data_IF_716353262925
#
_entry.id   IF_716353262925
#
_cell.length_a   1.000
_cell.length_b   1.000
_cell.length_c   1.000
_cell.angle_alpha   90.00
_cell.angle_beta   90.00
_cell.angle_gamma   90.00
#
_symmetry.space_group_name_H-M   'P 1'
#
loop_
_entity.id
_entity.type
_entity.pdbx_description
1 polymer ?
#
# COMPACT_ATOMS: atom_id res chain seq x y z
N UNK A 1 13.27 45.45 -24.20
CA UNK A 1 12.31 45.25 -23.30
C UNK A 1 11.29 44.28 -23.70
N UNK A 2 11.02 43.46 -24.15
CA UNK A 2 10.16 42.41 -24.12
C UNK A 2 10.28 41.13 -23.09
N UNK A 3 9.96 41.28 -21.92
CA UNK A 3 9.85 40.10 -20.82
C UNK A 3 8.78 40.12 -20.12
N UNK A 4 7.89 40.05 -19.77
CA UNK A 4 6.39 40.57 -19.44
C UNK A 4 5.10 39.96 -20.23
N UNK A 5 5.01 38.35 -20.68
CA UNK A 5 3.81 37.90 -21.45
C UNK A 5 3.62 36.62 -20.58
N UNK A 6 4.84 35.88 -20.44
CA UNK A 6 4.16 34.36 -20.23
C UNK A 6 3.95 34.00 -18.89
N UNK A 7 3.70 35.04 -17.80
CA UNK A 7 3.12 34.84 -16.75
C UNK A 7 1.56 34.19 -16.56
N UNK A 8 1.02 34.73 -17.46
CA UNK A 8 -0.92 35.26 -17.59
C UNK A 8 -1.51 34.01 -17.70
N UNK A 9 -1.12 32.73 -17.77
CA UNK A 9 -2.04 31.62 -17.89
C UNK A 9 -2.40 30.19 -17.16
N UNK A 10 -1.11 30.31 -15.86
CA UNK A 10 -1.10 29.27 -15.12
C UNK A 10 -2.35 30.21 -13.85
N UNK A 11 -3.24 30.26 -13.31
CA UNK A 11 -3.51 30.67 -12.70
C UNK A 11 -4.99 30.10 -12.20
N UNK A 12 -5.31 29.59 -13.10
CA UNK A 12 -6.34 28.33 -12.55
C UNK A 12 -6.33 26.82 -13.20
N UNK A 13 -5.27 26.12 -13.23
CA UNK A 13 -5.49 24.72 -13.64
C UNK A 13 -6.05 23.74 -12.46
N UNK A 14 -6.07 24.30 -11.02
CA UNK A 14 -6.62 23.13 -10.12
C UNK A 14 -8.36 22.96 -10.88
N UNK A 15 -8.70 21.58 -10.30
CA UNK A 15 -10.05 21.13 -11.28
C UNK A 15 -9.88 19.40 -11.35
N UNK A 16 -10.96 19.31 -11.82
CA UNK A 16 -11.56 17.66 -12.52
C UNK A 16 -11.00 17.80 -14.10
N UNK A 17 -9.96 16.95 -14.87
CA UNK A 17 -9.79 17.12 -15.54
C UNK A 17 -10.13 15.00 -16.58
N UNK A 18 -11.16 15.03 -17.80
CA UNK A 18 -11.23 13.53 -17.96
C UNK A 18 -11.00 13.14 -18.98
N UNK A 19 -10.74 11.99 -19.24
CA UNK A 19 -10.02 11.28 -20.33
C UNK A 19 -11.06 10.09 -20.88
N UNK A 20 -10.97 9.47 -21.76
CA UNK A 20 -12.04 8.11 -21.65
C UNK A 20 -12.06 7.52 -20.71
N UNK A 21 -10.55 6.67 -20.50
CA UNK A 21 -10.32 6.06 -19.25
C UNK A 21 -9.54 6.33 -18.13
N UNK A 22 -9.31 7.99 -17.85
CA UNK A 22 -8.37 8.49 -16.82
C UNK A 22 -8.99 9.74 -16.49
N UNK A 23 -9.00 9.46 -14.97
CA UNK A 23 -9.76 11.07 -14.63
C UNK A 23 -8.13 11.97 -13.43
N UNK A 24 -7.97 13.22 -13.94
CA UNK A 24 -7.01 13.94 -13.37
C UNK A 24 -7.54 15.23 -12.65
N UNK A 25 -7.14 14.83 -10.78
CA UNK A 25 -7.86 15.94 -10.07
C UNK A 25 -6.69 16.99 -9.58
N UNK A 26 -6.29 17.84 -9.87
CA UNK A 26 -5.54 19.05 -9.70
C UNK A 26 -6.02 19.93 -8.37
N UNK A 27 -5.11 19.70 -7.42
CA UNK A 27 -6.06 20.38 -6.40
C UNK A 27 -5.19 21.83 -5.87
N UNK A 28 -5.73 22.69 -5.39
CA UNK A 28 -4.95 23.71 -5.35
C UNK A 28 -3.85 23.86 -4.25
N UNK A 29 -3.56 23.11 -3.23
CA UNK A 29 -2.87 22.32 -2.11
C UNK A 29 -1.13 21.78 -2.61
N UNK A 30 -1.49 22.00 -4.17
CA UNK A 30 -0.08 21.16 -5.08
C UNK A 30 -0.46 19.99 -5.44
N UNK A 31 -1.50 19.06 -4.43
CA UNK A 31 -1.66 17.71 -4.58
C UNK A 31 -2.51 17.29 -5.83
N UNK A 32 -2.38 16.34 -6.23
CA UNK A 32 -2.93 15.75 -7.40
C UNK A 32 -3.65 14.19 -7.28
N UNK A 33 -4.88 13.47 -8.01
CA UNK A 33 -4.55 12.21 -7.75
C UNK A 33 -5.52 12.46 -9.67
N UNK A 34 -4.52 10.76 -10.58
CA UNK A 34 -4.94 10.17 -11.40
C UNK A 34 -5.91 8.83 -10.96
N UNK A 35 -7.01 8.78 -11.37
CA UNK A 35 -8.02 7.71 -11.58
C UNK A 35 -8.07 6.82 -12.80
N UNK A 36 -7.60 5.59 -12.41
CA UNK A 36 -7.45 4.94 -13.61
C UNK A 36 -8.01 3.80 -13.59
N UNK A 37 -9.13 3.39 -14.07
CA UNK A 37 -9.52 1.46 -14.24
C UNK A 37 -9.37 1.69 -12.20
N UNK A 38 -8.81 0.28 -11.77
CA UNK A 38 -8.26 -0.23 -10.58
C UNK A 38 -7.16 0.47 -10.49
N UNK A 39 -6.45 1.81 -10.79
CA UNK A 39 -5.54 2.44 -10.55
C UNK A 39 -5.54 4.17 -9.86
N UNK A 40 -4.84 3.95 -8.66
CA UNK A 40 -4.65 5.56 -8.23
C UNK A 40 -3.82 6.10 -7.99
N UNK A 41 -3.44 6.98 -8.57
CA UNK A 41 -1.96 7.30 -8.13
C UNK A 41 -2.17 8.74 -7.56
N UNK A 42 -1.22 9.13 -6.54
CA UNK A 42 -1.05 10.65 -5.74
C UNK A 42 0.29 11.01 -5.85
N UNK A 43 0.47 12.05 -5.92
CA UNK A 43 1.45 13.22 -5.53
C UNK A 43 1.52 14.57 -5.54
N UNK A 44 2.42 15.08 -5.67
CA UNK A 44 2.50 16.44 -5.86
C UNK A 44 3.09 17.07 -7.35
N UNK A 45 2.71 18.25 -7.68
CA UNK A 45 2.72 18.99 -8.99
C UNK A 45 3.08 20.11 -8.65
N UNK A 46 3.74 20.30 -10.08
CA UNK A 46 4.74 22.14 -9.87
C UNK A 46 4.27 22.11 -11.25
N UNK A 47 4.54 23.38 -11.66
CA UNK A 47 4.41 24.21 -13.08
C UNK A 47 5.84 24.79 -13.80
N UNK A 48 6.36 24.47 -14.76
CA UNK A 48 7.10 24.90 -15.26
C UNK A 48 6.94 25.71 -16.55
N UNK A 49 7.20 26.85 -16.61
CA UNK A 49 6.46 26.95 -18.20
C UNK A 49 5.28 27.30 -18.10
N UNK A 50 5.02 26.21 -19.57
CA UNK A 50 3.70 26.07 -19.39
C UNK A 50 3.35 24.32 -19.51
N UNK A 51 4.41 23.97 -18.71
CA UNK A 51 4.36 22.38 -18.49
C UNK A 51 3.87 22.41 -17.17
N UNK A 52 3.12 20.86 -16.97
CA UNK A 52 2.82 20.53 -15.87
C UNK A 52 3.14 19.64 -15.09
N UNK A 53 3.74 19.34 -14.28
CA UNK A 53 4.52 18.07 -13.86
C UNK A 53 3.97 17.38 -12.45
N UNK A 54 3.77 16.62 -12.63
CA UNK A 54 2.92 15.36 -12.01
C UNK A 54 3.76 14.46 -11.22
N UNK A 55 4.18 14.24 -9.96
CA UNK A 55 5.14 13.92 -9.16
C UNK A 55 4.68 13.18 -8.26
N UNK A 56 4.44 11.67 -9.12
CA UNK A 56 3.73 10.55 -7.87
C UNK A 56 4.64 10.65 -6.85
N UNK A 57 3.95 10.02 -5.55
CA UNK A 57 4.23 10.17 -4.14
C UNK A 57 4.77 8.30 -4.36
N UNK A 58 6.04 8.35 -4.26
CA UNK A 58 6.23 6.84 -4.12
C UNK A 58 6.82 6.26 -2.66
N UNK A 59 5.15 5.14 -1.90
CA UNK A 59 5.99 5.31 -0.75
C UNK A 59 7.35 5.31 0.19
N UNK A 60 7.50 6.02 1.29
CA UNK A 60 8.71 6.37 2.05
C UNK A 60 9.25 4.80 2.22
N UNK A 61 9.24 3.64 2.41
CA UNK A 61 9.57 2.11 2.55
C UNK A 61 9.02 1.34 1.73
N UNK A 62 9.51 0.30 1.27
CA UNK A 62 8.97 -1.09 0.86
C UNK A 62 8.48 -1.94 1.36
N UNK A 63 8.67 -2.10 2.85
CA UNK A 63 7.92 -2.70 3.72
C UNK A 63 7.68 -2.08 4.60
N UNK A 64 6.33 -2.03 5.44
CA UNK A 64 5.87 -1.77 6.89
C UNK A 64 5.97 -3.28 7.92
N UNK A 65 6.34 -3.21 8.90
CA UNK A 65 5.74 -4.59 10.09
C UNK A 65 5.61 -4.25 11.24
N UNK A 66 4.26 -4.93 11.77
CA UNK A 66 3.63 -4.41 12.57
C UNK A 66 3.41 -5.72 13.98
N UNK A 67 3.29 -5.39 14.93
CA UNK A 67 3.39 -6.72 15.88
C UNK A 67 2.63 -6.70 16.64
N UNK A 68 2.47 -7.52 17.69
CA UNK A 68 1.55 -7.92 18.70
C UNK A 68 2.47 -9.47 19.39
N UNK A 69 2.10 -9.22 20.59
CA UNK A 69 1.89 -10.58 21.64
C UNK A 69 0.92 -11.33 21.46
N UNK A 70 0.95 -12.52 21.21
CA UNK A 70 -0.30 -13.19 21.06
C UNK A 70 0.15 -14.14 22.32
N UNK A 71 -0.89 -14.12 23.07
CA UNK A 71 -0.61 -15.28 24.33
C UNK A 71 -1.19 -16.31 23.52
N UNK A 72 -1.74 -16.54 22.67
CA UNK A 72 -2.17 -18.37 21.88
C UNK A 72 -0.74 -18.94 21.35
N UNK A 73 -0.22 -18.01 21.35
CA UNK A 73 1.14 -18.75 20.60
C UNK A 73 2.28 -18.64 21.63
N UNK A 74 1.85 -20.36 21.30
CA UNK A 74 3.15 -20.92 22.49
C UNK A 74 4.67 -20.84 22.43
N UNK A 75 4.78 -21.31 20.91
CA UNK A 75 6.29 -21.11 20.57
C UNK A 75 6.22 -20.65 18.98
N UNK A 76 7.40 -20.00 18.73
CA UNK A 76 7.36 -19.57 17.70
C UNK A 76 7.19 -18.62 16.93
N UNK A 77 6.33 -18.62 15.75
CA UNK A 77 6.20 -17.03 15.29
C UNK A 77 5.13 -17.27 14.37
N UNK A 78 4.28 -16.30 14.35
CA UNK A 78 3.23 -15.99 12.83
C UNK A 78 3.21 -14.63 12.29
N UNK A 79 3.50 -14.68 10.74
CA UNK A 79 3.21 -13.77 10.11
C UNK A 79 2.19 -13.58 9.39
N UNK A 80 1.70 -12.83 9.01
CA UNK A 80 0.41 -12.42 7.93
C UNK A 80 1.75 -11.29 6.70
N UNK A 81 1.56 -12.06 5.55
CA UNK A 81 2.45 -10.97 4.16
C UNK A 81 1.27 -10.73 3.69
N UNK A 82 1.05 -9.05 3.58
CA UNK A 82 -0.14 -8.73 3.09
C UNK A 82 0.90 -7.65 2.04
N UNK A 83 0.11 -6.93 1.45
CA UNK A 83 -0.08 -5.44 0.31
C UNK A 83 -0.22 -5.59 -0.71
N UNK A 84 -0.11 -4.63 -1.47
CA UNK A 84 0.01 -4.71 -2.86
C UNK A 84 1.10 -5.34 -3.71
N UNK A 85 1.02 -6.25 -4.81
CA UNK A 85 1.71 -6.86 -5.53
C UNK A 85 3.00 -7.84 -4.77
N UNK A 86 2.54 -8.43 -3.28
CA UNK A 86 3.22 -8.93 -2.44
C UNK A 86 3.42 -10.66 -3.01
N UNK A 87 2.38 -10.95 -4.06
CA UNK A 87 2.40 -12.62 -5.03
C UNK A 87 3.53 -12.22 -6.24
N UNK A 88 3.65 -10.81 -6.88
CA UNK A 88 4.06 -9.84 -7.92
C UNK A 88 5.60 -9.79 -7.49
N UNK A 89 5.59 -9.87 -6.81
CA UNK A 89 7.36 -9.63 -5.84
C UNK A 89 8.20 -10.89 -5.79
N UNK A 90 9.37 -10.79 -5.76
CA UNK A 90 10.28 -12.48 -5.43
C UNK A 90 10.86 -11.74 -4.27
N UNK A 91 9.93 -11.60 -3.32
CA UNK A 91 10.37 -11.00 -1.81
C UNK A 91 10.92 -12.69 -0.82
N UNK A 92 12.19 -12.05 -0.38
CA UNK A 92 12.73 -13.07 0.50
C UNK A 92 12.16 -12.93 2.13
N UNK A 93 12.30 -13.78 3.29
CA UNK A 93 12.12 -13.52 4.09
C UNK A 93 12.70 -14.65 5.19
N UNK A 94 13.10 -14.16 5.92
CA UNK A 94 14.07 -15.61 6.72
C UNK A 94 14.70 -14.69 7.60
N UNK A 95 15.40 -15.32 8.95
CA UNK A 95 16.40 -14.92 9.67
C UNK A 95 17.88 -14.97 9.02
N UNK A 96 18.96 -14.13 8.56
CA UNK A 96 19.48 -13.29 7.83
C UNK A 96 20.92 -13.56 8.30
N UNK A 97 22.10 -14.42 8.22
CA UNK A 97 22.30 -15.06 6.45
C UNK A 97 21.65 -16.32 5.73
N UNK A 98 21.54 -16.71 6.87
CA UNK A 98 21.72 -18.39 6.23
C UNK A 98 20.20 -19.30 6.53
N UNK A 99 19.15 -18.24 7.13
CA UNK A 99 17.94 -18.97 6.77
C UNK A 99 16.89 -18.08 5.78
N UNK A 100 16.95 -17.69 4.94
CA UNK A 100 16.41 -16.90 4.34
C UNK A 100 15.98 -17.77 3.21
N UNK A 101 14.34 -17.30 2.72
CA UNK A 101 13.89 -18.37 1.51
C UNK A 101 12.59 -17.44 0.71
N UNK A 102 12.36 -17.84 -0.11
CA UNK A 102 11.02 -17.39 -1.04
C UNK A 102 10.24 -17.19 -0.52
N UNK A 103 9.46 -15.88 -0.42
CA UNK A 103 8.11 -15.88 -0.16
C UNK A 103 7.21 -17.08 -1.13
N UNK A 104 7.02 -16.62 -2.06
CA UNK A 104 6.53 -17.86 -3.04
C UNK A 104 7.24 -18.36 -3.93
N UNK A 105 7.01 -19.69 -4.50
CA UNK A 105 7.15 -20.06 -5.45
C UNK A 105 7.13 -19.71 -6.84
N UNK A 106 8.30 -19.98 -7.57
CA UNK A 106 8.34 -19.07 -9.16
C UNK A 106 7.36 -19.52 -9.91
N UNK A 107 6.52 -18.73 -10.48
CA UNK A 107 4.94 -18.49 -11.04
C UNK A 107 4.12 -18.78 -10.23
N UNK A 108 3.98 -18.57 -8.83
CA UNK A 108 2.73 -18.28 -8.37
C UNK A 108 1.53 -17.40 -8.68
N UNK A 109 0.27 -18.12 -9.33
CA UNK A 109 -0.75 -17.33 -9.88
C UNK A 109 -2.12 -17.53 -9.22
N UNK A 110 -2.29 -17.91 -7.59
CA UNK A 110 -3.03 -18.48 -6.80
C UNK A 110 -3.26 -17.71 -5.91
N UNK A 111 -3.18 -16.98 -5.26
CA UNK A 111 -2.81 -16.42 -4.43
C UNK A 111 -4.29 -16.32 -3.01
N UNK A 112 -4.26 -16.78 -2.04
CA UNK A 112 -5.44 -17.38 -1.40
C UNK A 112 -4.88 -15.95 -0.13
N UNK A 113 -5.77 -14.92 0.39
CA UNK A 113 -5.48 -14.08 1.02
C UNK A 113 -6.56 -14.48 1.70
N UNK A 114 -5.76 -14.74 3.37
CA UNK A 114 -4.55 -13.96 3.99
C UNK A 114 -3.20 -15.06 4.16
N UNK A 115 -2.37 -14.33 3.10
CA UNK A 115 -1.01 -15.30 2.80
C UNK A 115 -0.81 -15.37 4.97
N UNK A 116 -1.16 -16.56 5.71
CA UNK A 116 -0.55 -16.49 7.10
C UNK A 116 0.24 -17.72 7.25
N UNK A 117 1.22 -17.27 7.54
CA UNK A 117 2.52 -18.69 7.89
C UNK A 117 2.79 -18.87 9.50
N UNK A 118 2.75 -19.94 10.21
CA UNK A 118 3.19 -20.18 11.30
C UNK A 118 5.19 -20.79 11.15
N UNK A 119 6.05 -20.26 11.73
CA UNK A 119 7.26 -20.42 12.17
C UNK A 119 6.97 -21.29 13.04
N UNK A 120 7.87 -21.78 13.05
CA UNK A 120 8.63 -22.98 14.92
C UNK A 120 9.32 -22.69 15.09
N UNK A 121 10.09 -21.70 14.87
CA UNK A 121 11.06 -20.87 15.46
C UNK A 121 11.04 -19.32 15.40
N UNK A 122 11.09 -18.83 16.42
CA UNK A 122 11.04 -17.31 16.55
C UNK A 122 12.19 -16.58 16.64
N UNK A 123 12.81 -15.85 15.20
CA UNK A 123 14.31 -15.05 14.64
C UNK A 123 13.72 -14.11 15.98
N UNK A 124 15.47 -13.40 16.50
CA UNK A 124 15.68 -12.10 17.00
C UNK A 124 15.11 -11.05 15.70
N UNK A 125 15.25 -11.54 14.37
CA UNK A 125 15.00 -10.12 12.98
C UNK A 125 14.16 -11.02 12.16
N UNK A 126 13.22 -10.36 11.87
CA UNK A 126 12.65 -10.48 10.68
C UNK A 126 13.44 -9.85 9.14
N UNK A 127 13.74 -10.58 8.86
CA UNK A 127 14.78 -9.80 7.29
C UNK A 127 13.74 -9.76 5.89
N UNK A 128 13.86 -9.14 5.69
CA UNK A 128 12.71 -9.22 4.35
C UNK A 128 14.15 -8.10 3.22
N UNK A 129 13.98 -9.02 1.82
CA UNK A 129 14.45 -8.51 0.89
C UNK A 129 13.68 -8.68 -0.59
N UNK A 130 13.84 -7.95 -1.37
CA UNK A 130 13.00 -7.92 -3.20
C UNK A 130 14.45 -8.53 -3.78
N UNK A 131 14.41 -9.18 -4.21
CA UNK A 131 15.64 -9.82 -5.41
C UNK A 131 15.67 -9.51 -6.63
N UNK A 132 14.18 -9.85 -7.09
CA UNK A 132 14.05 -9.30 -8.18
C UNK A 132 12.95 -8.62 -8.91
N UNK A 133 12.93 -7.75 -9.78
CA UNK A 133 11.29 -6.77 -10.15
C UNK A 133 11.18 -7.11 -11.21
N UNK A 134 10.03 -7.63 -12.11
CA UNK A 134 10.02 -7.47 -13.18
C UNK A 134 8.96 -6.56 -13.82
N UNK A 135 9.02 -5.57 -15.02
CA UNK A 135 8.16 -4.55 -15.36
C UNK A 135 8.13 -4.52 -16.68
N UNK A 136 6.89 -5.18 -17.46
CA UNK A 136 6.46 -5.82 -18.54
C UNK A 136 7.02 -6.75 -19.04
N UNK A 137 7.52 -7.72 -18.09
CA UNK A 137 7.75 -9.02 -18.69
C UNK A 137 9.77 -8.76 -18.24
N UNK A 138 9.98 -7.30 -17.96
CA UNK A 138 11.68 -7.33 -18.22
C UNK A 138 12.27 -6.97 -17.05
N UNK A 139 13.12 -7.71 -16.27
CA UNK A 139 14.04 -7.65 -15.18
C UNK A 139 14.66 -6.49 -14.47
N UNK A 140 13.86 -5.22 -14.19
CA UNK A 140 14.45 -4.06 -13.39
C UNK A 140 15.30 -4.31 -12.51
N UNK A 141 16.63 -2.83 -12.53
CA UNK A 141 17.25 -3.44 -11.63
C UNK A 141 17.02 -2.08 -10.67
N UNK A 142 16.88 -2.70 -9.68
CA UNK A 142 16.30 -2.47 -8.09
C UNK A 142 17.24 -1.98 -7.31
N UNK A 143 17.74 -0.82 -6.07
CA UNK A 143 18.50 -1.00 -4.94
C UNK A 143 18.02 -1.94 -4.41
N UNK A 144 19.40 -3.07 -3.98
CA UNK A 144 19.42 -4.15 -3.38
C UNK A 144 19.88 -3.90 -2.09
N UNK A 145 18.01 -4.04 -1.51
CA UNK A 145 18.71 -3.42 0.17
C UNK A 145 17.80 -4.68 0.81
N UNK A 146 18.67 -4.74 2.01
CA UNK A 146 17.98 -5.84 3.26
C UNK A 146 17.10 -4.67 4.21
N UNK A 147 16.34 -5.34 4.60
CA UNK A 147 15.15 -4.66 5.49
C UNK A 147 15.26 -5.45 6.93
N UNK A 148 15.71 -5.09 7.81
CA UNK A 148 15.43 -5.92 9.37
C UNK A 148 14.67 -5.22 10.39
N UNK A 149 13.58 -6.16 10.89
CA UNK A 149 12.78 -5.66 12.18
C UNK A 149 12.67 -6.61 13.11
N UNK A 150 13.20 -5.96 13.78
CA UNK A 150 13.59 -6.62 15.40
C UNK A 150 12.46 -7.10 15.63
N UNK A 151 11.74 -8.92 16.68
CA UNK A 151 11.07 -8.95 16.90
C UNK A 151 10.55 -8.79 18.35
N UNK A 152 11.84 -8.03 19.17
CA UNK A 152 11.63 -8.22 20.84
C UNK A 152 10.83 -8.98 21.24
N UNK A 153 9.50 -8.90 21.90
CA UNK A 153 8.68 -9.78 22.74
C UNK A 153 7.29 -10.50 22.09
N UNK A 154 7.29 -9.63 20.76
CA UNK A 154 6.38 -10.14 19.54
C UNK A 154 6.29 -11.35 19.13
N UNK A 155 5.31 -12.51 18.99
CA UNK A 155 5.22 -13.22 17.98
C UNK A 155 4.14 -13.26 17.32
N UNK A 156 3.64 -12.27 16.86
CA UNK A 156 2.55 -12.05 15.87
C UNK A 156 2.89 -10.87 14.90
N UNK A 157 3.36 -11.14 13.79
CA UNK A 157 3.30 -10.12 12.97
C UNK A 157 2.51 -9.63 11.76
N UNK A 158 2.39 -8.60 11.13
CA UNK A 158 1.77 -8.57 9.68
C UNK A 158 3.09 -7.81 9.07
N UNK A 159 3.45 -8.38 7.46
CA UNK A 159 4.26 -7.91 7.05
C UNK A 159 3.38 -6.84 5.88
N UNK A 160 3.44 -5.81 5.74
CA UNK A 160 2.91 -5.21 4.44
C UNK A 160 4.01 -4.74 3.93
N UNK A 161 3.80 -5.56 2.53
CA UNK A 161 4.64 -5.21 1.32
C UNK A 161 4.02 -3.98 0.40
N UNK A 162 4.85 -3.00 -0.38
CA UNK A 162 4.60 -1.55 -0.40
C UNK A 162 5.06 -2.35 -2.06
N UNK A 163 4.22 -1.91 -2.99
CA UNK A 163 5.05 -2.08 -4.75
C UNK A 163 4.96 -0.57 -4.70
N UNK A 164 6.62 -0.25 -5.25
CA UNK A 164 6.58 0.40 -6.14
C UNK A 164 5.41 1.25 -7.18
N UNK A 165 5.40 2.31 -7.27
CA UNK A 165 4.61 3.23 -7.88
C UNK A 165 4.79 2.71 -9.48
N UNK A 166 3.91 2.31 -10.33
CA UNK A 166 4.40 2.10 -11.44
C UNK A 166 4.67 2.97 -12.17
N UNK A 167 5.00 3.87 -11.54
CA UNK A 167 5.21 5.33 -12.07
C UNK A 167 6.60 6.04 -11.34
N UNK A 168 7.58 5.47 -11.86
CA UNK A 168 8.85 6.18 -11.27
C UNK A 168 9.19 7.29 -12.08
N UNK A 169 8.43 7.88 -13.25
CA UNK A 169 8.48 9.34 -13.92
C UNK A 169 7.41 9.73 -13.77
N UNK A 170 7.60 11.48 -13.90
CA UNK A 170 7.02 12.40 -13.27
C UNK A 170 5.86 12.40 -14.51
N UNK A 171 4.41 12.61 -14.68
CA UNK A 171 3.63 13.13 -15.59
C UNK A 171 3.76 14.10 -16.21
N UNK A 172 3.97 14.75 -17.65
CA UNK A 172 3.84 16.03 -17.97
C UNK A 172 3.10 16.28 -19.11
N UNK A 173 2.10 17.19 -18.44
CA UNK A 173 0.80 17.42 -19.10
C UNK A 173 1.56 18.84 -19.62
N UNK A 174 1.33 19.53 -20.63
CA UNK A 174 1.43 20.68 -21.62
C UNK A 174 -0.35 21.11 -20.91
N UNK A 175 0.11 22.69 -20.40
CA UNK A 175 -0.85 23.73 -20.28
C UNK A 175 -1.25 24.27 -21.68
N UNK A 176 -2.30 24.22 -21.74
CA UNK A 176 -3.04 24.78 -23.38
C UNK A 176 -4.36 25.70 -22.56
N UNK A 177 -4.57 26.98 -23.54
CA UNK A 177 -5.77 27.87 -23.43
C UNK A 177 -7.05 27.26 -23.20
N UNK A 178 -7.20 25.84 -23.80
CA UNK A 178 -8.45 24.80 -23.87
C UNK A 178 -8.67 23.82 -22.70
N UNK A 179 -7.32 23.08 -21.88
CA UNK A 179 -7.24 22.58 -20.49
C UNK A 179 -5.49 21.57 -20.70
N UNK A 180 -5.48 20.40 -20.77
CA UNK A 180 -4.14 19.27 -20.57
C UNK A 180 -3.89 18.97 -21.88
N UNK A 181 -2.71 18.87 -22.14
CA UNK A 181 -2.64 18.15 -23.43
C UNK A 181 -1.30 17.27 -23.24
N UNK A 182 -1.43 15.98 -23.04
CA UNK A 182 -0.49 15.11 -23.41
C UNK A 182 0.82 15.26 -24.30
N UNK A 183 2.35 15.63 -23.81
CA UNK A 183 3.22 16.08 -24.40
C UNK A 183 3.60 15.48 -26.03
N UNK A 184 3.33 14.08 -26.07
CA UNK A 184 3.91 12.92 -26.98
C UNK A 184 2.23 12.52 -27.65
N UNK A 185 1.13 13.41 -27.30
CA UNK A 185 0.07 12.69 -28.49
C UNK A 185 0.34 13.32 -29.47
N UNK A 186 0.18 12.18 -30.65
CA UNK A 186 0.35 12.23 -31.77
C UNK A 186 -1.35 13.17 -32.20
N UNK A 187 -2.14 12.91 -31.60
CA UNK A 187 -3.60 13.23 -31.74
C UNK A 187 -3.86 14.89 -31.45
N UNK A 188 -2.50 15.36 -30.46
CA UNK A 188 -3.47 16.90 -30.23
C UNK A 188 -4.65 16.57 -29.57
N UNK A 189 -4.99 15.58 -28.53
CA UNK A 189 -5.85 15.52 -27.97
C UNK A 189 -5.71 16.53 -26.42
N UNK A 190 -7.04 17.61 -26.75
CA UNK A 190 -7.20 18.28 -25.26
C UNK A 190 -7.77 17.82 -24.25
N UNK A 191 -7.49 17.32 -23.11
CA UNK A 191 -8.08 17.00 -21.99
C UNK A 191 -9.03 18.49 -21.54
N UNK A 192 -10.31 18.67 -21.28
CA UNK A 192 -10.90 19.38 -21.05
C UNK A 192 -11.12 19.53 -19.35
N UNK A 193 -10.99 20.46 -19.03
CA UNK A 193 -11.64 20.87 -17.33
C UNK A 193 -12.98 20.34 -17.73
N UNK A 194 -13.82 19.18 -16.67
CA UNK A 194 -15.06 19.18 -16.63
C UNK A 194 -15.31 19.77 -14.86
N UNK A 195 -16.77 19.53 -14.59
CA UNK A 195 -16.95 19.56 -13.10
C UNK A 195 -16.86 18.16 -12.29
N UNK A 196 -17.21 18.43 -10.85
CA UNK A 196 -17.06 17.29 -10.34
C UNK A 196 -18.01 16.45 -10.17
N UNK A 197 -19.63 16.73 -10.50
CA UNK A 197 -20.41 16.27 -10.87
C UNK A 197 -20.42 15.61 -12.27
N UNK A 198 -19.84 15.85 -13.18
CA UNK A 198 -19.81 15.24 -14.31
C UNK A 198 -18.99 13.77 -14.28
N UNK A 199 -17.83 13.94 -13.32
CA UNK A 199 -17.10 12.56 -12.98
C UNK A 199 -17.44 12.01 -11.91
N UNK A 200 -17.75 12.56 -10.97
CA UNK A 200 -18.00 12.23 -9.56
C UNK A 200 -19.68 11.94 -9.23
N UNK A 201 -20.07 11.08 -8.18
CA UNK A 201 -21.56 10.88 -7.86
C UNK A 201 -21.71 12.11 -7.16
N UNK A 202 -21.01 12.73 -6.62
CA UNK A 202 -21.22 13.88 -5.52
C UNK A 202 -19.75 14.66 -4.96
N UNK A 203 -19.61 15.43 -4.26
CA UNK A 203 -18.39 15.95 -3.72
C UNK A 203 -18.17 15.33 -2.78
N UNK A 204 -18.68 14.47 -2.22
CA UNK A 204 -18.38 13.78 -0.87
C UNK A 204 -17.30 12.60 -1.40
N UNK A 205 -17.71 11.66 -2.81
CA UNK A 205 -16.83 10.80 -3.42
C UNK A 205 -15.03 11.27 -3.64
N UNK A 206 -15.51 12.87 -3.91
CA UNK A 206 -14.18 13.08 -4.62
C UNK A 206 -13.45 13.38 -2.76
N UNK A 207 -14.28 13.76 -2.19
CA UNK A 207 -13.45 13.93 -0.85
C UNK A 207 -12.60 12.91 -0.04
N UNK A 208 -13.73 11.94 0.05
CA UNK A 208 -13.54 10.08 0.39
C UNK A 208 -12.63 9.92 -0.57
N UNK A 209 -11.75 9.86 -1.93
CA UNK A 209 -11.00 9.66 -2.40
C UNK A 209 -9.67 10.18 -2.16
N UNK A 210 -10.02 11.49 -2.06
CA UNK A 210 -8.73 12.66 -1.05
C UNK A 210 -8.13 11.96 0.06
N UNK A 211 -9.92 11.72 0.95
CA UNK A 211 -9.24 11.37 2.69
C UNK A 211 -8.54 9.70 2.36
N UNK A 212 -8.93 8.84 1.20
CA UNK A 212 -8.57 7.66 1.15
C UNK A 212 -7.16 7.47 1.06
N UNK A 213 -6.31 8.58 0.39
CA UNK A 213 -4.75 8.51 -0.04
C UNK A 213 -4.42 9.00 1.48
N UNK A 214 -4.47 9.75 2.12
CA UNK A 214 -4.11 10.46 3.26
C UNK A 214 -4.09 9.70 4.46
N UNK A 215 -5.10 8.32 4.53
CA UNK A 215 -4.96 7.32 5.01
C UNK A 215 -3.68 6.44 4.52
N UNK A 216 -2.97 6.97 5.84
CA UNK A 216 -1.40 6.48 5.35
C UNK A 216 -0.79 5.37 5.71
N UNK A 217 -0.27 4.88 4.66
CA UNK A 217 0.27 3.24 4.50
C UNK A 217 1.06 3.29 6.05
N UNK A 218 1.46 4.54 6.58
CA UNK A 218 2.54 4.64 7.43
C UNK A 218 1.69 4.66 8.88
N UNK A 219 1.27 4.28 9.36
CA UNK A 219 0.70 4.04 10.47
C UNK A 219 1.17 3.48 11.54
N UNK A 220 0.97 4.17 12.68
CA UNK A 220 1.45 4.02 14.42
C UNK A 220 0.80 2.20 14.49
N UNK A 221 0.27 2.08 14.02
CA UNK A 221 -0.58 0.88 14.40
C UNK A 221 -1.76 0.45 13.76
N UNK A 222 -1.84 -1.07 13.24
CA UNK A 222 -2.88 -1.54 12.61
C UNK A 222 -4.25 -2.53 13.55
N UNK A 223 -5.16 -2.21 13.09
CA UNK A 223 -6.44 -2.51 13.93
C UNK A 223 -6.98 -3.78 12.54
N UNK A 224 -6.78 -5.19 12.83
CA UNK A 224 -7.32 -6.28 12.34
C UNK A 224 -8.35 -7.08 12.91
N UNK A 225 -9.07 -7.52 11.75
CA UNK A 225 -10.30 -8.61 12.65
C UNK A 225 -9.48 -9.93 12.35
N UNK A 226 -10.07 -11.10 13.00
CA UNK A 226 -9.53 -12.43 12.94
C UNK A 226 -9.13 -12.92 11.48
N UNK A 227 -9.49 -12.90 10.35
CA UNK A 227 -9.26 -12.31 8.91
C UNK A 227 -8.58 -11.96 8.63
N UNK A 228 -7.71 -11.09 9.39
CA UNK A 228 -6.62 -9.76 9.11
C UNK A 228 -7.39 -8.87 8.17
N UNK A 229 -8.71 -8.64 7.82
CA UNK A 229 -9.15 -7.45 7.41
C UNK A 229 -8.62 -6.02 8.18
N UNK A 230 -7.95 -5.25 7.02
CA UNK A 230 -7.35 -3.76 8.39
C UNK A 230 -9.08 -2.78 8.08
N UNK A 231 -9.96 -3.32 7.73
CA UNK A 231 -11.19 -2.32 7.43
C UNK A 231 -10.51 -1.14 6.60
N UNK A 232 -9.62 -1.04 6.38
CA UNK A 232 -9.33 0.04 5.53
C UNK A 232 -9.79 -0.21 4.23
N UNK A 233 -9.96 -1.20 3.77
CA UNK A 233 -10.54 -0.96 2.58
C UNK A 233 -12.33 -0.62 2.32
N UNK A 234 -12.89 -0.73 3.79
CA UNK A 234 -14.62 -0.47 3.63
C UNK A 234 -14.62 0.93 4.24
N UNK A 235 -13.40 1.75 4.30
CA UNK A 235 -13.34 3.58 4.45
C UNK A 235 -14.23 3.74 6.18
N UNK A 236 -14.22 2.69 7.01
CA UNK A 236 -15.08 2.77 7.93
C UNK A 236 -13.71 3.28 8.93
N UNK A 237 -13.20 3.88 9.43
CA UNK A 237 -12.41 4.78 10.59
C UNK A 237 -13.13 3.92 11.72
N UNK A 238 -12.66 2.92 12.32
CA UNK A 238 -12.77 1.91 13.41
C UNK A 238 -12.57 3.13 14.71
N UNK A 239 -13.80 3.43 15.62
CA UNK A 239 -13.66 4.18 16.96
C UNK A 239 -13.69 3.15 17.90
N UNK A 240 -12.12 3.18 18.57
CA UNK A 240 -11.97 2.28 19.55
C UNK A 240 -13.02 2.53 20.94
N UNK A 241 -13.64 3.66 21.04
CA UNK A 241 -14.80 4.15 21.88
C UNK A 241 -15.55 3.01 21.84
N UNK A 242 -16.04 2.48 20.60
CA UNK A 242 -17.27 1.60 20.74
C UNK A 242 -16.76 -0.12 21.01
N UNK A 243 -15.59 -0.26 21.41
CA UNK A 243 -14.56 -1.43 22.27
C UNK A 243 -14.38 -1.65 23.17
N UNK A 244 -14.04 -2.35 23.73
CA UNK A 244 -13.54 -2.96 25.55
C UNK A 244 -12.59 -3.23 25.10
N UNK A 245 -11.36 -3.26 25.89
CA UNK A 245 -9.86 -4.16 25.54
C UNK A 245 -9.98 -5.47 26.56
N UNK A 246 -9.61 -6.52 25.97
CA UNK A 246 -9.67 -7.21 26.56
C UNK A 246 -7.96 -7.87 26.58
N UNK A 247 -7.56 -7.75 27.71
CA UNK A 247 -6.10 -7.85 28.52
C UNK A 247 -6.03 -8.98 28.61
N UNK A 248 -6.50 -10.09 28.60
CA UNK A 248 -6.09 -11.47 28.72
C UNK A 248 -5.64 -11.79 27.31
N UNK A 249 -6.26 -11.95 26.67
CA UNK A 249 -6.58 -12.10 25.07
C UNK A 249 -5.90 -10.94 23.82
N UNK A 250 -5.48 -9.89 24.73
CA UNK A 250 -4.76 -8.68 24.02
C UNK A 250 -5.81 -8.38 22.46
N UNK A 251 -6.81 -8.22 22.98
CA UNK A 251 -7.69 -7.66 21.84
C UNK A 251 -8.74 -6.44 22.13
N UNK A 252 -9.55 -6.58 21.35
CA UNK A 252 -10.45 -5.35 21.14
C UNK A 252 -11.84 -6.35 21.02
N UNK A 253 -12.76 -6.04 21.91
CA UNK A 253 -14.60 -6.42 21.78
C UNK A 253 -15.24 -5.47 21.46
N UNK A 254 -15.95 -5.47 20.59
CA UNK A 254 -17.06 -4.64 20.22
C UNK A 254 -18.34 -4.58 21.30
N UNK A 255 -18.60 -3.30 21.80
CA UNK A 255 -20.21 -3.22 23.08
C UNK A 255 -20.72 -3.35 22.52
N UNK A 256 -21.31 -3.84 21.04
CA UNK A 256 -22.31 -3.74 20.64
C UNK A 256 -22.37 -5.42 20.66
N UNK A 257 -21.24 -6.11 20.85
CA UNK A 257 -21.65 -7.93 20.73
C UNK A 257 -22.27 -8.13 22.14
N UNK A 258 -23.08 -9.09 22.71
CA UNK A 258 -22.91 -9.74 23.50
C UNK A 258 -21.55 -10.10 24.27
N UNK A 259 -21.29 -10.66 25.58
CA UNK A 259 -20.07 -11.57 25.74
C UNK A 259 -19.88 -12.98 25.23
N UNK A 260 -21.20 -13.34 25.60
CA UNK A 260 -21.60 -14.54 25.04
C UNK A 260 -21.49 -15.11 23.49
N UNK A 261 -21.88 -14.00 22.76
CA UNK A 261 -21.55 -13.86 21.52
C UNK A 261 -20.34 -13.68 20.63
N UNK A 262 -19.51 -13.24 21.27
CA UNK A 262 -17.96 -13.38 21.03
C UNK A 262 -17.54 -14.16 20.16
N UNK A 263 -17.31 -14.54 18.78
CA UNK A 263 -16.45 -15.38 18.27
C UNK A 263 -15.01 -14.90 18.10
N UNK A 264 -14.09 -15.41 19.16
CA UNK A 264 -12.42 -14.64 19.10
C UNK A 264 -12.16 -15.78 18.22
N UNK A 265 -12.75 -17.02 16.87
CA UNK A 265 -12.21 -17.36 15.67
C UNK A 265 -12.83 -17.30 14.74
N UNK A 266 -13.66 -16.30 14.61
CA UNK A 266 -14.01 -15.94 13.16
C UNK A 266 -13.36 -15.95 12.40
N UNK A 267 -13.42 -16.45 10.92
CA UNK A 267 -12.83 -16.46 10.07
C UNK A 267 -13.39 -15.36 8.66
N UNK A 268 -14.90 -14.83 9.34
CA UNK A 268 -15.51 -14.20 8.39
C UNK A 268 -14.76 -12.48 8.15
N UNK A 269 -14.23 -12.18 7.29
CA UNK A 269 -13.77 -11.19 6.50
C UNK A 269 -14.59 -9.86 7.28
N UNK A 270 -15.66 -9.80 7.35
CA UNK A 270 -16.82 -8.56 7.91
C UNK A 270 -16.88 -8.56 8.92
N UNK A 271 -16.49 -9.76 10.05
CA UNK A 271 -16.53 -9.53 11.41
C UNK A 271 -15.89 -9.20 12.02
N UNK A 272 -16.77 -7.89 12.41
CA UNK A 272 -15.33 -6.93 13.56
C UNK A 272 -15.55 -7.00 14.77
N UNK A 273 -16.09 -7.93 15.49
CA UNK A 273 -16.57 -7.76 16.55
C UNK A 273 -15.28 -8.44 17.71
N UNK A 274 -14.09 -8.71 17.46
CA UNK A 274 -13.06 -9.21 17.84
C UNK A 274 -11.83 -8.13 16.83
N UNK A 275 -11.13 -7.25 17.28
CA UNK A 275 -9.81 -6.81 16.82
C UNK A 275 -8.77 -6.70 17.49
N UNK A 276 -7.49 -6.87 17.12
CA UNK A 276 -6.28 -7.19 16.98
C UNK A 276 -5.75 -6.04 16.82
N UNK A 277 -4.79 -5.38 17.52
CA UNK A 277 -4.24 -4.19 17.62
C UNK A 277 -2.50 -4.77 17.04
N UNK A 278 -1.69 -4.13 16.31
CA UNK A 278 -0.46 -4.64 16.03
C UNK A 278 0.14 -2.89 15.83
N UNK A 279 1.15 -2.98 16.83
CA UNK A 279 1.73 -1.66 16.76
C UNK A 279 3.04 -1.75 15.60
N UNK A 280 3.76 -0.77 15.41
CA UNK A 280 4.38 -0.60 14.48
C UNK A 280 5.63 -1.22 15.04
N UNK A 281 6.94 -1.83 14.16
CA UNK A 281 8.01 -1.94 14.38
C UNK A 281 8.87 -1.29 13.69
N UNK A 282 9.90 -0.56 13.96
CA UNK A 282 10.72 0.19 13.49
C UNK A 282 11.85 -0.95 13.07
N UNK A 283 12.24 -0.70 11.82
CA UNK A 283 13.09 -1.55 11.02
C UNK A 283 14.50 -0.43 10.41
N UNK A 284 15.46 -1.08 10.03
CA UNK A 284 16.85 -0.82 9.63
C UNK A 284 17.24 -1.49 8.03
N UNK A 285 17.22 -0.25 7.33
CA UNK A 285 17.93 -1.03 6.06
C UNK A 285 19.32 -0.94 5.84
N UNK A 286 20.16 -1.77 5.14
CA UNK A 286 21.19 -1.81 4.60
C UNK A 286 21.44 -2.34 3.12
N UNK A 287 22.90 -2.23 2.72
CA UNK A 287 23.13 -3.00 1.40
C UNK A 287 22.87 -4.08 1.34
N UNK A 288 22.39 -4.62 0.46
CA UNK A 288 22.29 -6.07 0.37
C UNK A 288 23.72 -6.42 -0.04
N UNK A 289 24.43 -7.66 0.82
CA UNK A 289 24.95 -8.43 0.21
C UNK A 289 24.38 -9.75 -0.56
N UNK A 290 25.36 -10.76 -0.71
CA UNK A 290 25.07 -12.26 -1.54
C UNK A 290 24.04 -13.12 -0.28
N UNK A 291 23.16 -13.23 -0.98
CA UNK A 291 21.85 -13.96 0.17
C UNK A 291 22.23 -15.03 -0.62
N UNK A 292 22.13 -16.31 0.51
CA UNK A 292 21.60 -17.80 -0.06
C UNK A 292 20.75 -17.89 0.43
N UNK A 293 19.72 -18.08 -0.72
CA UNK A 293 18.23 -18.80 -0.23
C UNK A 293 18.33 -20.06 -0.18
N UNK A 294 17.38 -20.56 0.58
CA UNK A 294 16.66 -22.39 0.63
C UNK A 294 16.08 -22.33 -0.13
N UNK A 295 15.84 -23.29 -1.11
CA UNK A 295 15.45 -23.57 -2.24
C UNK A 295 14.00 -24.04 -1.91
N UNK A 296 13.39 -23.87 -0.88
CA UNK A 296 11.67 -23.82 -0.70
C UNK A 296 11.36 -23.06 0.02
N UNK A 297 10.11 -22.33 -0.91
CA UNK A 297 9.25 -21.01 -0.22
C UNK A 297 8.35 -21.20 0.61
N UNK A 298 7.78 -20.17 1.09
CA UNK A 298 7.01 -20.45 2.08
C UNK A 298 5.94 -20.44 1.79
N UNK A 299 5.09 -20.16 0.77
CA UNK A 299 3.69 -20.79 0.13
C UNK A 299 4.27 -21.18 -0.71
N UNK A 300 3.60 -21.89 -1.28
CA UNK A 300 2.72 -22.76 -2.93
C UNK A 300 2.02 -22.31 -3.21
N UNK A 301 1.48 -21.39 -4.24
CA UNK A 301 0.68 -20.76 -4.51
C UNK A 301 0.53 -20.83 -6.07
N UNK A 302 -0.32 -22.53 -6.44
CA UNK A 302 -0.35 -22.45 -8.18
C UNK A 302 -1.72 -22.97 -7.80
N UNK A 303 -2.69 -21.96 -8.99
CA UNK A 303 -4.19 -22.83 -9.29
C UNK A 303 -3.79 -24.06 -10.33
N UNK A 304 -4.33 -25.20 -9.88
CA UNK A 304 -4.43 -26.51 -10.74
C UNK A 304 -5.47 -25.64 -12.13
N UNK A 305 -5.11 -25.57 -13.55
CA UNK A 305 -5.51 -25.34 -14.83
C UNK A 305 -6.60 -26.71 -15.07
#
# INVERSE_FOLDING_TARGET
MILIQAQKNTENIDGVYKTNGSVFVINKNKTFLIIAYATLIKGTWNIEKDLLYLKPKNPEAKFFVYARKNTDIKTGMRINFAGDGIGNSNIVVGEFPNKMQPLFNDEANCLDYPNVHVFKEKWPVITLLEEKKYENGLEVDIPKLIYNFPTGDYNDFIVQHMQDSLYHHDFILKITKKGLSELNSESGEVIKKSTVKEVFSNEKELEFMNQSFDMAFDTDYKLVNNAYNTNDDMNEKIDLNNYKYNKIKNVYVSLGVPEKQVNYKSKDYHDNAVLMKFDKVTGTTQPQVAVKTLGKPVFVANCDH
#
